data_IF_944856427750
#
_entry.id   IF_944856427750
#
_cell.length_a   1.000
_cell.length_b   1.000
_cell.length_c   1.000
_cell.angle_alpha   90.00
_cell.angle_beta   90.00
_cell.angle_gamma   90.00
#
_symmetry.space_group_name_H-M   'P 1'
#
loop_
_entity.id
_entity.type
_entity.pdbx_description
1 polymer ?
#
# COMPACT_ATOMS: atom_id res chain seq x y z
N UNK A 1 3.76 14.68 3.27
CA UNK A 1 4.62 14.71 1.93
C UNK A 1 4.15 14.77 1.00
N UNK A 2 4.57 15.45 -0.12
CA UNK A 2 3.56 15.47 -1.00
C UNK A 2 3.38 15.19 -2.39
N UNK A 3 2.45 15.38 -3.05
CA UNK A 3 2.84 14.05 -4.39
C UNK A 3 3.51 14.13 -5.06
N UNK A 4 4.32 14.96 -5.22
CA UNK A 4 5.21 15.01 -6.43
C UNK A 4 6.60 14.26 -5.70
N UNK A 5 6.34 14.29 -4.92
CA UNK A 5 7.50 13.57 -3.99
C UNK A 5 7.27 11.96 -4.10
N UNK A 6 5.61 11.53 -3.75
CA UNK A 6 5.17 10.32 -3.80
C UNK A 6 5.47 9.71 -5.44
N UNK A 7 5.44 10.58 -5.91
CA UNK A 7 5.36 9.94 -7.29
C UNK A 7 7.11 9.86 -7.80
N UNK A 8 7.80 10.46 -7.60
CA UNK A 8 9.26 10.33 -7.84
C UNK A 8 9.93 9.09 -6.87
N UNK A 9 9.34 9.34 -5.75
CA UNK A 9 9.94 7.20 -5.07
C UNK A 9 9.04 6.23 -5.89
N UNK A 10 7.69 6.63 -5.97
CA UNK A 10 7.52 4.66 -7.24
C UNK A 10 8.10 4.88 -8.51
N UNK A 11 8.71 6.02 -8.92
CA UNK A 11 9.91 5.78 -10.02
C UNK A 11 10.58 5.50 -10.11
N UNK A 12 11.33 5.83 -8.79
CA UNK A 12 12.65 5.32 -8.56
C UNK A 12 12.87 3.71 -8.33
N UNK A 13 11.94 3.31 -7.34
CA UNK A 13 11.39 2.04 -7.04
C UNK A 13 11.45 0.94 -8.20
N UNK A 14 11.35 1.91 -9.53
CA UNK A 14 10.84 0.79 -10.85
C UNK A 14 9.88 -0.19 -10.61
N UNK A 15 9.45 -0.83 -9.64
CA UNK A 15 8.21 -2.27 -9.32
C UNK A 15 7.15 -1.50 -8.38
N UNK A 16 6.69 -2.06 -8.21
CA UNK A 16 5.26 -1.80 -7.66
C UNK A 16 4.66 -3.38 -7.12
N UNK A 17 5.07 -3.81 -5.80
CA UNK A 17 3.65 -5.28 -5.46
C UNK A 17 3.01 -5.05 -4.98
N UNK A 18 1.73 -5.46 -6.06
CA UNK A 18 0.22 -5.89 -5.36
C UNK A 18 -0.17 -6.67 -4.87
N UNK A 19 -0.28 -6.14 -3.46
CA UNK A 19 -0.17 -7.69 -2.41
C UNK A 19 -1.90 -7.90 -2.29
N UNK A 20 -2.30 -9.22 -2.56
CA UNK A 20 -3.47 -9.86 -2.16
C UNK A 20 -3.26 -10.84 -1.14
N UNK A 21 -4.09 -10.95 -0.35
CA UNK A 21 -4.13 -12.23 0.83
C UNK A 21 -5.53 -12.44 1.39
N UNK A 22 -6.36 -13.85 1.58
CA UNK A 22 -7.15 -14.17 1.78
C UNK A 22 -7.22 -13.92 3.18
N UNK A 23 -5.65 -14.11 3.66
CA UNK A 23 -5.16 -14.33 4.99
C UNK A 23 -4.31 -13.06 5.41
N UNK A 24 -5.20 -11.78 6.34
CA UNK A 24 -4.25 -10.51 6.68
C UNK A 24 -2.51 -10.83 7.38
N UNK A 25 -2.09 -12.12 8.25
CA UNK A 25 -1.30 -12.15 8.79
C UNK A 25 -0.37 -12.31 8.08
N UNK A 26 -0.31 -13.02 6.90
CA UNK A 26 0.42 -13.32 5.52
C UNK A 26 1.00 -12.04 4.92
N UNK A 27 0.45 -10.69 5.28
CA UNK A 27 1.10 -9.40 4.36
C UNK A 27 2.00 -8.81 4.98
N UNK A 28 1.48 -8.81 5.90
CA UNK A 28 3.33 -8.36 7.08
C UNK A 28 4.49 -9.08 7.02
N UNK A 29 4.76 -10.58 6.78
CA UNK A 29 5.69 -11.15 7.00
C UNK A 29 6.12 -11.01 4.71
N UNK A 30 5.10 -11.46 4.10
CA UNK A 30 5.39 -11.26 2.65
C UNK A 30 6.04 -9.71 2.37
N UNK A 31 5.48 -8.13 3.09
CA UNK A 31 6.21 -6.89 2.68
C UNK A 31 7.60 -6.89 2.96
N UNK A 32 7.98 -7.85 4.61
CA UNK A 32 9.01 -8.03 5.18
C UNK A 32 10.29 -8.64 4.35
N UNK A 33 9.59 -9.58 3.63
CA UNK A 33 10.37 -10.36 2.60
C UNK A 33 10.89 -9.53 1.27
N UNK A 34 10.00 -9.09 0.73
CA UNK A 34 10.28 -7.72 -0.06
C UNK A 34 10.64 -6.60 -0.20
N UNK A 35 10.86 -6.48 0.53
CA UNK A 35 11.96 -4.94 1.38
C UNK A 35 12.85 -6.04 1.52
N UNK A 36 13.20 -7.21 2.34
CA UNK A 36 14.55 -7.49 2.18
C UNK A 36 15.40 -8.26 0.62
N UNK A 37 14.25 -7.96 -0.53
CA UNK A 37 14.81 -8.36 -2.05
C UNK A 37 14.87 -7.14 -2.38
N UNK A 38 14.59 -5.83 -2.07
CA UNK A 38 15.12 -4.38 -2.48
C UNK A 38 13.76 -3.96 -2.92
N UNK A 39 12.41 -4.57 -2.80
CA UNK A 39 10.95 -4.06 -3.53
C UNK A 39 10.49 -3.42 -2.46
N UNK A 40 10.76 -2.06 -2.75
CA UNK A 40 9.81 -0.90 -1.69
C UNK A 40 8.85 -0.33 -2.02
N UNK A 41 7.76 -0.42 -3.32
CA UNK A 41 7.30 -0.24 -3.67
C UNK A 41 6.06 -1.37 -3.40
N UNK A 42 4.51 -0.89 -2.63
CA UNK A 42 4.05 -1.80 -1.88
C UNK A 42 2.81 -1.81 -2.02
N UNK A 43 1.84 -2.29 -2.64
CA UNK A 43 0.34 -1.60 -2.54
C UNK A 43 -0.54 -2.92 -2.00
N UNK A 44 -1.22 -2.17 -1.06
CA UNK A 44 -2.45 -3.40 -0.48
C UNK A 44 -3.82 -3.19 -1.02
N UNK A 45 -4.24 -4.17 -1.89
CA UNK A 45 -5.53 -4.47 -2.46
C UNK A 45 -6.72 -4.20 -1.44
N UNK A 46 -7.87 -3.92 -1.96
CA UNK A 46 -8.95 -4.03 -0.86
C UNK A 46 -9.76 -4.92 -0.71
N UNK A 47 -9.46 -6.33 -1.79
CA UNK A 47 -9.82 -7.44 -1.65
C UNK A 47 -8.87 -8.64 -0.27
N UNK A 48 -7.98 -7.95 -0.24
CA UNK A 48 -7.46 -8.50 1.47
C UNK A 48 -8.71 -7.96 2.45
N UNK A 49 -9.26 -8.77 3.42
CA UNK A 49 -9.89 -9.06 4.49
C UNK A 49 -8.78 -7.91 5.46
N UNK A 50 -10.13 -6.67 5.91
CA UNK A 50 -9.60 -5.96 6.55
C UNK A 50 -8.40 -5.10 6.10
N UNK A 51 -8.47 -4.59 4.79
CA UNK A 51 -7.05 -4.38 4.22
C UNK A 51 -7.04 -2.79 4.83
N UNK A 52 -7.58 -1.60 5.45
CA UNK A 52 -7.01 -0.86 6.27
C UNK A 52 -6.19 -0.53 7.27
N UNK A 53 -6.81 -1.66 8.09
CA UNK A 53 -5.51 -2.26 9.70
C UNK A 53 -4.27 -2.71 9.02
N UNK A 54 -4.39 -3.38 7.89
CA UNK A 54 -3.26 -4.26 7.46
C UNK A 54 -2.00 -2.81 7.10
N UNK A 55 -2.78 -1.87 6.36
CA UNK A 55 -2.23 -1.20 5.86
C UNK A 55 -2.05 -0.22 6.76
N UNK A 56 -2.46 0.21 8.14
CA UNK A 56 -2.30 0.59 9.49
C UNK A 56 -1.27 0.06 10.57
N UNK A 57 -0.70 -1.05 9.95
CA UNK A 57 0.36 -2.42 10.93
C UNK A 57 1.39 -2.11 9.93
N UNK A 58 1.58 -1.93 8.19
CA UNK A 58 2.14 -1.89 8.04
C UNK A 58 3.19 -0.70 7.94
N UNK A 59 2.25 0.67 7.52
CA UNK A 59 2.68 1.81 8.02
C UNK A 59 3.40 2.35 9.24
N UNK A 60 3.20 1.68 10.08
CA UNK A 60 3.94 1.54 11.28
C UNK A 60 5.11 0.87 11.52
N UNK A 61 4.94 0.01 10.64
CA UNK A 61 6.00 -0.79 10.84
C UNK A 61 7.12 -0.69 10.19
N UNK A 62 6.56 -0.54 8.80
CA UNK A 62 7.52 -0.27 7.45
C UNK A 62 7.55 0.77 6.63
N UNK A 63 6.80 1.91 7.08
CA UNK A 63 6.55 2.79 6.62
C UNK A 63 7.48 4.08 6.59
N UNK A 64 8.28 4.05 7.10
CA UNK A 64 10.27 4.68 6.96
C UNK A 64 11.09 4.03 5.67
N UNK A 65 10.70 2.73 5.57
CA UNK A 65 11.56 2.23 4.38
C UNK A 65 10.80 1.68 3.04
N UNK A 66 9.49 1.72 2.89
CA UNK A 66 8.65 1.52 1.74
C UNK A 66 7.42 2.84 1.24
N UNK A 67 7.44 2.97 0.02
CA UNK A 67 6.07 3.61 -0.41
C UNK A 67 4.84 3.03 -0.08
N UNK A 68 4.25 3.50 0.55
CA UNK A 68 3.00 1.78 0.66
C UNK A 68 1.57 2.66 0.02
N UNK A 69 1.00 2.14 -0.58
CA UNK A 69 -0.34 2.24 -1.41
C UNK A 69 -1.20 1.59 -1.28
N UNK A 70 -2.81 1.88 -1.66
CA UNK A 70 -4.28 1.05 -1.48
C UNK A 70 -4.49 0.67 -2.63
N UNK A 71 -4.88 -0.11 -3.24
CA UNK A 71 -5.42 -0.65 -4.85
C UNK A 71 -7.11 -0.89 -4.45
N UNK A 72 -7.44 -1.15 -5.61
CA UNK A 72 -9.35 -1.41 -5.66
C UNK A 72 -9.50 -0.74 -4.58
N UNK A 73 -9.54 0.67 -4.50
CA UNK A 73 -10.41 1.58 -3.50
C UNK A 73 -11.63 2.08 -4.97
N UNK A 74 -12.54 1.79 -4.55
CA UNK A 74 -14.21 1.98 -5.54
C UNK A 74 -14.88 3.51 -5.28
N UNK A 75 -14.57 3.76 -3.75
CA UNK A 75 -15.50 4.77 -3.28
C UNK A 75 -14.51 5.71 -1.84
N UNK A 76 -14.79 7.06 -1.80
CA UNK A 76 -14.35 8.01 -1.42
C UNK A 76 -13.92 7.34 0.15
N UNK A 77 -15.18 7.09 0.71
CA UNK A 77 -14.96 6.87 2.39
C UNK A 77 -14.01 5.91 2.36
N UNK A 78 -13.41 4.53 1.50
CA UNK A 78 -12.76 3.59 1.39
C UNK A 78 -11.02 4.24 1.35
N UNK A 79 -11.37 5.19 0.31
CA UNK A 79 -9.87 6.10 0.18
C UNK A 79 -9.61 7.17 1.29
N UNK A 80 -10.75 7.63 1.96
CA UNK A 80 -10.33 8.02 3.00
C UNK A 80 -9.52 7.48 4.10
N UNK A 81 -10.16 6.53 4.42
CA UNK A 81 -10.15 5.47 5.02
C UNK A 81 -8.23 4.94 5.14
N UNK A 82 -7.99 4.55 4.14
CA UNK A 82 -6.55 4.17 3.54
C UNK A 82 -5.53 4.78 3.57
N UNK A 83 -5.90 6.45 3.54
CA UNK A 83 -5.40 7.72 3.81
C UNK A 83 -4.88 8.05 4.56
N UNK A 84 -6.02 7.46 5.59
CA UNK A 84 -5.52 7.80 6.78
C UNK A 84 -5.18 6.48 8.15
N UNK A 85 -5.11 5.09 7.29
CA UNK A 85 -4.52 4.15 7.99
C UNK A 85 -2.91 4.35 7.55
N UNK A 86 -2.59 5.51 6.68
CA UNK A 86 -1.50 6.00 6.44
C UNK A 86 -0.37 5.27 4.44
N UNK A 87 -1.34 5.12 3.62
CA UNK A 87 -1.55 5.04 2.47
C UNK A 87 -0.97 6.33 2.32
N UNK A 88 0.23 6.27 1.20
CA UNK A 88 0.65 7.38 0.68
C UNK A 88 0.45 7.11 -1.11
N UNK A 89 -0.28 6.66 -1.60
CA UNK A 89 -1.00 6.59 -3.13
C UNK A 89 -2.11 6.06 -3.33
N UNK A 90 -3.02 5.99 -3.63
CA UNK A 90 -4.21 5.21 -4.23
C UNK A 90 -4.57 5.04 -5.51
N UNK A 91 -4.51 3.53 -6.01
CA UNK A 91 -4.81 3.17 -7.15
C UNK A 91 -6.40 2.58 -7.13
N UNK A 92 -7.46 3.22 -8.02
CA UNK A 92 -8.48 2.73 -8.54
C UNK A 92 -8.65 1.63 -9.44
N UNK A 93 -9.38 1.00 -10.16
CA UNK A 93 -9.45 0.27 -11.58
C UNK A 93 -10.33 0.91 -12.42
N UNK A 94 -10.98 1.76 -11.48
CA UNK A 94 -11.74 3.10 -12.24
C UNK A 94 -11.71 4.14 -12.50
N UNK A 95 -12.29 5.19 -13.45
CA UNK A 95 -12.46 6.49 -12.76
C UNK A 95 -13.69 7.19 -12.97
N UNK A 96 -14.88 6.62 -13.36
CA UNK A 96 -16.39 7.25 -13.37
C UNK A 96 -16.57 7.95 -12.31
#
# INVERSE_FOLDING_TARGET
MGREQTIRQISDCGVVAVIRSPDPKKVKPLAEALVAGGVLGIEVTMSTPNAPDVIADLAASLGKKIILGAGTVLDAATCAAVIHAGARFVVSPITD
#
